data_IF_762280647737
#
_entry.id   IF_762280647737
#
_cell.length_a   1.000
_cell.length_b   1.000
_cell.length_c   1.000
_cell.angle_alpha   90.00
_cell.angle_beta   90.00
_cell.angle_gamma   90.00
#
_symmetry.space_group_name_H-M   'P 1'
#
loop_
_entity.id
_entity.type
_entity.pdbx_description
1 polymer ?
#
# COMPACT_ATOMS: atom_id res chain seq x y z
N UNK A 1 17.46 16.72 23.29
CA UNK A 1 16.99 15.66 22.41
C UNK A 1 15.82 15.28 22.69
N UNK A 2 14.14 15.55 21.84
CA UNK A 2 12.63 15.01 22.26
C UNK A 2 12.59 14.21 21.00
N UNK A 3 12.65 12.75 21.01
CA UNK A 3 12.24 11.61 20.48
C UNK A 3 10.92 10.78 20.33
N UNK A 4 10.36 11.90 21.30
CA UNK A 4 8.91 11.46 20.95
C UNK A 4 7.84 12.15 20.49
N UNK A 5 6.28 11.50 19.88
CA UNK A 5 5.71 11.66 18.77
C UNK A 5 5.27 12.78 19.67
N UNK A 6 4.51 13.60 18.47
CA UNK A 6 4.27 15.00 18.84
C UNK A 6 2.00 14.72 19.22
N UNK A 7 1.55 15.58 20.06
CA UNK A 7 0.33 15.11 19.79
C UNK A 7 -1.07 15.14 18.58
N UNK A 8 -0.69 15.77 17.88
CA UNK A 8 -1.23 15.28 16.29
C UNK A 8 -0.65 14.35 15.90
N UNK A 9 0.41 13.60 16.19
CA UNK A 9 0.98 12.23 15.26
C UNK A 9 0.08 11.23 16.41
N UNK A 10 0.13 11.24 17.67
CA UNK A 10 -0.53 10.51 19.00
C UNK A 10 -2.18 10.50 18.07
N UNK A 11 -2.76 11.38 17.86
CA UNK A 11 -4.26 11.68 17.48
C UNK A 11 -4.51 11.18 16.59
N UNK A 12 -3.23 11.16 15.13
CA UNK A 12 -3.77 10.42 14.13
C UNK A 12 -3.42 8.61 14.13
N UNK A 13 -2.71 8.45 15.15
CA UNK A 13 -2.45 6.97 15.33
C UNK A 13 -3.67 6.46 16.32
N UNK A 14 -4.10 7.26 17.31
CA UNK A 14 -5.18 6.87 17.54
C UNK A 14 -6.93 6.80 16.74
N UNK A 15 -6.69 7.39 15.68
CA UNK A 15 -8.18 7.84 15.05
C UNK A 15 -7.93 6.55 13.95
N UNK A 16 -6.42 6.28 13.38
CA UNK A 16 -6.93 4.99 12.72
C UNK A 16 -7.02 3.58 13.21
N UNK A 17 -6.32 3.93 14.68
CA UNK A 17 -6.51 2.48 15.63
C UNK A 17 -7.79 2.08 16.42
N UNK A 18 -8.69 3.06 16.51
CA UNK A 18 -10.33 2.81 16.53
C UNK A 18 -11.15 2.20 15.22
N UNK A 19 -10.82 3.35 14.18
CA UNK A 19 -11.75 2.75 12.61
C UNK A 19 -10.55 1.23 12.62
N UNK A 20 -9.84 0.34 12.90
CA UNK A 20 -9.35 -0.77 12.60
C UNK A 20 -9.83 -1.60 13.63
N UNK A 21 -10.14 -1.23 14.84
CA UNK A 21 -10.43 -2.27 15.70
C UNK A 21 -12.31 -2.30 15.20
N UNK A 22 -12.54 -1.76 15.17
CA UNK A 22 -14.18 -1.89 14.53
C UNK A 22 -14.32 -2.24 13.00
N UNK A 23 -13.27 -2.71 12.38
CA UNK A 23 -13.25 -2.92 10.97
C UNK A 23 -12.49 -3.95 10.22
N UNK A 24 -11.76 -4.52 11.69
CA UNK A 24 -10.83 -5.68 11.23
C UNK A 24 -11.10 -6.32 12.47
N UNK A 25 -11.91 -7.25 12.47
CA UNK A 25 -11.94 -8.84 13.34
C UNK A 25 -11.00 -9.55 13.23
N UNK A 26 -10.64 -10.73 14.31
CA UNK A 26 -9.16 -11.39 13.76
C UNK A 26 -10.13 -12.80 12.76
N UNK A 27 -11.51 -13.13 13.00
CA UNK A 27 -12.45 -14.16 11.76
C UNK A 27 -12.63 -13.46 10.46
N UNK A 28 -13.12 -12.58 10.68
CA UNK A 28 -12.70 -11.74 9.07
C UNK A 28 -11.93 -11.61 8.72
N UNK A 29 -10.45 -11.44 9.48
CA UNK A 29 -9.16 -10.80 8.29
C UNK A 29 -8.66 -12.36 8.12
N UNK A 30 -9.25 -13.71 8.47
CA UNK A 30 -8.91 -14.93 8.63
C UNK A 30 -9.69 -15.27 7.28
N UNK A 31 -11.11 -14.85 7.13
CA UNK A 31 -11.89 -15.22 6.04
C UNK A 31 -11.64 -14.61 4.89
N UNK A 32 -11.04 -13.62 4.82
CA UNK A 32 -10.37 -12.98 3.55
C UNK A 32 -9.45 -13.58 2.90
N UNK A 33 -8.50 -14.86 3.61
CA UNK A 33 -7.44 -15.69 3.32
C UNK A 33 -8.18 -16.59 2.18
N UNK A 34 -9.34 -16.93 2.32
CA UNK A 34 -10.01 -17.92 1.56
C UNK A 34 -10.84 -17.13 0.26
N UNK A 35 -10.95 -15.98 0.18
CA UNK A 35 -11.25 -15.22 -0.69
C UNK A 35 -10.30 -15.40 -1.93
N UNK A 36 -10.95 -14.73 -2.83
CA UNK A 36 -10.28 -14.90 -4.78
C UNK A 36 -9.11 -14.10 -4.91
N UNK A 37 -9.13 -12.65 -3.68
CA UNK A 37 -7.74 -12.20 -3.94
C UNK A 37 -6.95 -11.55 -2.51
N UNK A 38 -8.17 -12.07 -1.66
CA UNK A 38 -7.41 -12.06 -0.02
C UNK A 38 -7.86 -10.87 0.08
N UNK A 39 -8.47 -9.50 -0.28
CA UNK A 39 -8.53 -8.57 -0.32
C UNK A 39 -9.64 -7.50 -0.56
N UNK A 40 -10.24 -6.47 0.63
CA UNK A 40 -11.56 -5.63 0.18
C UNK A 40 -11.41 -4.43 -0.04
N UNK A 41 -11.57 -4.38 -2.14
CA UNK A 41 -11.41 -2.99 -1.93
C UNK A 41 -12.95 -2.33 -1.64
N UNK A 42 -13.91 -2.64 -1.02
CA UNK A 42 -14.49 -1.50 -0.24
C UNK A 42 -14.08 -1.47 0.88
N UNK A 43 -13.59 -2.31 1.76
CA UNK A 43 -12.60 -1.57 2.77
C UNK A 43 -11.34 -0.57 2.50
N UNK A 44 -10.63 -1.01 1.57
CA UNK A 44 -9.36 -0.09 1.11
C UNK A 44 -10.11 1.53 0.92
N UNK A 45 -11.17 1.19 0.37
CA UNK A 45 -12.10 2.82 -0.04
C UNK A 45 -12.18 3.41 1.22
N UNK A 46 -12.76 2.63 2.45
CA UNK A 46 -12.71 3.24 3.67
C UNK A 46 -11.69 4.06 4.36
N UNK A 47 -10.58 2.86 3.84
CA UNK A 47 -9.04 2.67 4.49
C UNK A 47 -8.70 4.43 3.72
N UNK A 48 -9.16 4.85 2.75
CA UNK A 48 -8.61 5.89 1.89
C UNK A 48 -8.97 7.09 2.58
N UNK A 49 -10.17 7.04 3.04
CA UNK A 49 -10.76 8.34 3.99
C UNK A 49 -10.39 8.69 5.07
N UNK A 50 -9.32 7.83 5.97
CA UNK A 50 -8.82 7.78 6.94
C UNK A 50 -7.37 8.20 6.60
N UNK A 51 -7.22 8.06 5.11
CA UNK A 51 -5.80 8.43 4.78
C UNK A 51 -4.73 7.89 4.85
N UNK A 52 -5.09 6.89 5.24
CA UNK A 52 -3.63 5.55 5.31
C UNK A 52 -2.97 4.97 4.05
N UNK A 53 -3.62 4.91 2.61
CA UNK A 53 -2.83 5.24 1.62
C UNK A 53 -2.34 6.67 1.25
N UNK A 54 -2.81 7.70 1.36
CA UNK A 54 -2.69 8.47 0.88
C UNK A 54 -1.49 9.55 1.66
N UNK A 55 -1.31 9.50 2.79
CA UNK A 55 -0.35 9.98 3.93
C UNK A 55 0.87 10.36 3.76
N UNK A 56 1.24 9.55 2.97
CA UNK A 56 2.87 10.49 2.04
C UNK A 56 2.50 11.06 0.89
N UNK A 57 1.21 10.83 0.27
CA UNK A 57 1.26 11.46 -0.93
C UNK A 57 0.56 12.97 -0.61
N UNK A 58 1.81 14.06 -0.99
CA UNK A 58 1.39 15.30 -1.17
C UNK A 58 0.43 16.16 -0.83
N UNK A 59 0.25 17.21 -0.51
CA UNK A 59 -1.38 17.89 -0.58
C UNK A 59 -1.80 18.14 -2.23
N UNK A 60 -1.08 18.72 -2.68
CA UNK A 60 -1.22 19.24 -3.59
C UNK A 60 -1.90 18.14 -5.05
N UNK A 61 -1.73 17.04 -4.59
CA UNK A 61 -2.30 15.57 -5.09
C UNK A 61 -3.16 15.13 -4.56
N UNK A 62 -4.01 15.59 -3.19
CA UNK A 62 -5.56 15.71 -2.56
C UNK A 62 -5.17 14.34 -1.32
N UNK A 63 -3.84 14.37 -1.02
CA UNK A 63 -3.09 13.48 -0.04
C UNK A 63 -3.02 14.35 1.40
N UNK A 64 -2.18 13.72 2.51
CA UNK A 64 -2.23 14.38 3.86
C UNK A 64 -0.66 15.19 4.11
N UNK A 65 0.32 14.92 2.80
CA UNK A 65 1.22 15.44 2.64
C UNK A 65 2.44 15.33 3.96
N UNK A 66 2.56 13.96 4.87
CA UNK A 66 3.23 13.70 6.02
C UNK A 66 4.11 12.78 5.53
N UNK A 67 5.25 12.28 6.52
CA UNK A 67 6.21 11.84 6.31
C UNK A 67 6.43 10.29 6.86
N UNK A 68 7.42 9.96 6.84
CA UNK A 68 7.81 8.07 7.31
C UNK A 68 7.67 8.34 8.61
N UNK A 69 7.84 9.42 9.36
CA UNK A 69 7.55 9.45 10.87
C UNK A 69 6.23 9.31 11.47
N UNK A 70 5.50 9.94 10.45
CA UNK A 70 3.98 9.56 10.54
C UNK A 70 3.88 8.24 9.91
N UNK A 71 4.02 7.69 8.95
CA UNK A 71 3.73 6.82 8.69
C UNK A 71 3.85 5.36 9.07
N UNK A 72 5.09 5.46 10.12
CA UNK A 72 6.07 3.92 11.13
C UNK A 72 3.97 4.21 12.47
N UNK A 73 3.90 5.49 12.62
CA UNK A 73 2.59 4.67 13.61
C UNK A 73 1.15 4.29 12.78
N UNK A 74 1.05 4.31 11.27
CA UNK A 74 -0.07 4.20 10.91
C UNK A 74 0.46 2.59 10.56
N UNK A 75 1.79 1.72 10.03
CA UNK A 75 2.31 1.05 9.82
C UNK A 75 1.94 -0.09 11.29
N UNK A 76 1.91 0.52 12.39
CA UNK A 76 1.97 -0.49 13.58
C UNK A 76 0.67 -0.66 13.97
N UNK A 77 -0.40 0.41 13.47
CA UNK A 77 -1.87 -0.02 13.77
C UNK A 77 -2.42 -0.75 12.61
N UNK A 78 -2.21 -0.87 11.25
CA UNK A 78 -1.90 -1.80 10.48
C UNK A 78 -1.60 -3.17 10.62
N UNK A 79 -0.67 -3.46 11.27
CA UNK A 79 0.12 -4.64 11.94
C UNK A 79 -0.30 -5.54 12.92
N UNK A 80 -1.00 -4.57 13.90
CA UNK A 80 -1.57 -5.07 15.07
C UNK A 80 -2.88 -6.10 14.47
N UNK A 81 -3.06 -5.58 13.65
CA UNK A 81 -4.86 -5.70 13.08
C UNK A 81 -4.47 -7.01 12.44
N UNK A 82 -3.01 -7.24 11.77
CA UNK A 82 -2.76 -8.30 10.63
C UNK A 82 -3.34 -7.72 9.18
N UNK A 83 -3.30 -6.45 9.16
CA UNK A 83 -4.35 -6.08 7.99
C UNK A 83 -4.09 -6.48 6.65
N UNK A 84 -5.14 -7.45 5.96
CA UNK A 84 -4.32 -8.12 4.49
C UNK A 84 -4.28 -6.67 3.21
N UNK A 85 -4.93 -5.19 3.70
CA UNK A 85 -4.73 -4.64 2.47
C UNK A 85 -3.52 -4.15 2.44
N UNK A 86 -2.89 -4.32 0.77
CA UNK A 86 -1.47 -3.67 0.53
C UNK A 86 -1.25 -2.49 0.84
N UNK A 87 -1.22 -2.36 2.39
CA UNK A 87 -0.76 -0.39 2.20
C UNK A 87 1.17 -0.55 2.54
N UNK A 88 1.81 -1.65 2.73
CA UNK A 88 2.94 -1.14 2.57
C UNK A 88 3.31 -1.65 1.44
N UNK A 89 3.16 -2.14 0.33
CA UNK A 89 3.62 -2.07 -1.30
C UNK A 89 3.19 -0.30 -1.87
N UNK A 90 1.82 -0.26 -1.79
CA UNK A 90 1.27 1.46 -1.76
C UNK A 90 1.76 2.36 -1.30
N UNK A 91 2.59 2.37 0.15
CA UNK A 91 3.35 3.73 0.56
C UNK A 91 4.55 3.47 -0.26
N UNK A 92 4.89 2.16 -0.45
CA UNK A 92 6.50 2.37 -0.55
C UNK A 92 6.27 2.93 -2.18
N UNK A 93 5.73 2.77 -3.00
CA UNK A 93 5.31 2.99 -4.01
C UNK A 93 5.04 4.44 -4.55
N UNK A 94 4.29 4.98 -3.05
CA UNK A 94 4.05 6.03 -3.29
C UNK A 94 5.20 7.45 -3.09
N UNK A 95 6.19 6.86 -1.94
CA UNK A 95 7.66 7.06 -1.80
C UNK A 95 8.42 7.16 -3.28
N UNK A 96 8.45 6.43 -3.61
CA UNK A 96 9.06 6.35 -4.90
C UNK A 96 8.82 7.53 -6.31
N UNK A 97 7.01 7.11 -6.35
CA UNK A 97 6.68 8.23 -7.38
C UNK A 97 7.46 9.21 -6.81
N UNK A 98 6.96 9.99 -5.12
CA UNK A 98 7.62 11.49 -5.04
C UNK A 98 8.78 12.10 -5.22
N UNK A 99 9.44 10.88 -4.98
CA UNK A 99 11.41 11.26 -5.12
C UNK A 99 11.37 11.33 -6.78
N UNK A 100 10.57 10.33 -7.74
CA UNK A 100 11.11 10.30 -9.17
C UNK A 100 10.18 11.63 -9.89
N UNK A 101 9.12 11.57 -9.34
CA UNK A 101 8.42 12.70 -10.12
C UNK A 101 7.63 12.39 -11.60
N UNK A 102 7.67 13.31 -12.26
CA UNK A 102 7.50 13.23 -14.02
C UNK A 102 5.55 12.72 -14.17
N UNK A 103 5.16 12.14 -14.92
CA UNK A 103 3.92 12.02 -15.82
C UNK A 103 3.35 11.13 -14.52
N UNK A 104 4.26 9.46 -14.35
CA UNK A 104 3.63 8.71 -13.33
C UNK A 104 3.40 9.40 -12.22
N UNK A 105 4.00 10.04 -11.26
CA UNK A 105 3.07 10.66 -10.20
C UNK A 105 2.19 11.32 -10.10
N UNK A 106 2.15 12.59 -11.13
CA UNK A 106 1.26 13.43 -11.60
C UNK A 106 -0.48 12.43 -11.66
N UNK A 107 -0.13 11.10 -11.75
CA UNK A 107 -1.26 10.44 -12.86
C UNK A 107 -1.87 9.45 -11.45
N UNK A 108 -0.62 9.19 -10.93
CA UNK A 108 -1.17 7.74 -9.51
C UNK A 108 -1.05 8.49 -7.95
N UNK A 109 -0.47 9.26 -7.76
CA UNK A 109 -0.77 10.09 -6.83
C UNK A 109 -2.04 10.50 -6.50
N UNK A 110 -2.34 11.24 -7.36
CA UNK A 110 -4.01 11.66 -6.56
C UNK A 110 -4.88 10.33 -6.34
N UNK A 111 -4.82 9.26 -7.45
CA UNK A 111 -5.74 8.31 -7.78
C UNK A 111 -5.11 7.06 -6.22
N UNK A 112 -3.67 6.91 -5.84
CA UNK A 112 -3.64 6.66 -4.20
C UNK A 112 -4.64 7.31 -3.28
N UNK A 113 -4.25 9.08 -3.25
CA UNK A 113 -5.08 9.52 -2.01
C UNK A 113 -6.52 9.23 -2.24
N UNK A 114 -7.21 9.06 -3.33
CA UNK A 114 -8.24 9.06 -3.64
C UNK A 114 -8.83 7.43 -2.98
N UNK A 115 -7.81 6.12 -3.00
CA UNK A 115 -8.12 5.35 -3.02
C UNK A 115 -8.56 4.49 -3.78
N UNK A 116 -8.43 4.82 -5.25
CA UNK A 116 -8.55 4.36 -6.56
C UNK A 116 -7.23 3.45 -7.19
N UNK A 117 -6.45 3.45 -6.61
CA UNK A 117 -5.32 3.23 -7.20
C UNK A 117 -4.43 2.57 -5.85
N UNK A 118 -3.87 1.37 -6.23
CA UNK A 118 -3.14 0.15 -5.07
C UNK A 118 -2.24 0.22 -6.28
N UNK A 119 -0.42 0.40 -5.42
CA UNK A 119 0.69 0.15 -6.39
C UNK A 119 1.12 -1.16 -5.40
N UNK A 120 2.18 -2.06 -6.60
CA UNK A 120 2.82 -2.76 -5.89
C UNK A 120 4.32 -2.55 -6.45
N UNK A 121 5.31 -2.68 -5.88
CA UNK A 121 6.52 -2.95 -5.93
C UNK A 121 7.59 -4.17 -6.15
N UNK A 122 8.38 -4.35 -6.90
CA UNK A 122 9.22 -5.44 -7.09
C UNK A 122 10.77 -4.35 -6.83
N UNK A 123 11.61 -5.63 -6.36
CA UNK A 123 12.61 -5.58 -6.01
C UNK A 123 13.73 -6.32 -6.09
N UNK A 124 14.97 -5.90 -7.06
CA UNK A 124 16.01 -6.38 -7.52
C UNK A 124 16.54 -8.09 -6.78
N UNK A 125 16.34 -8.05 -5.75
CA UNK A 125 16.72 -9.19 -4.85
C UNK A 125 15.50 -10.36 -4.55
N UNK A 126 13.98 -9.53 -4.35
CA UNK A 126 13.30 -10.98 -4.66
C UNK A 126 12.53 -10.86 -5.96
N UNK A 127 12.35 -12.44 -6.57
CA UNK A 127 11.81 -12.43 -8.12
C UNK A 127 10.56 -12.61 -7.49
N UNK A 128 9.53 -11.73 -6.93
CA UNK A 128 8.33 -12.04 -6.10
C UNK A 128 7.93 -10.58 -5.67
N UNK A 129 6.72 -10.31 -6.05
CA UNK A 129 6.31 -9.18 -5.97
C UNK A 129 4.88 -9.36 -5.51
N UNK A 130 4.79 -9.04 -3.85
CA UNK A 130 3.48 -9.12 -3.48
C UNK A 130 2.06 -7.99 -3.82
N UNK A 131 0.52 -8.77 -4.05
CA UNK A 131 -0.46 -8.12 -4.41
C UNK A 131 0.14 -7.79 -5.82
N UNK A 132 0.51 -8.24 -6.62
CA UNK A 132 0.17 -7.78 -8.18
C UNK A 132 -0.75 -8.11 -8.88
N UNK A 133 -1.70 -8.68 -7.78
CA UNK A 133 -2.95 -9.35 -8.53
C UNK A 133 -3.82 -8.28 -8.77
N UNK A 134 -3.52 -7.17 -7.45
CA UNK A 134 -4.87 -6.31 -6.93
C UNK A 134 -4.28 -4.77 -7.22
N UNK A 135 -3.06 -4.70 -7.47
CA UNK A 135 -2.27 -3.36 -8.51
C UNK A 135 -3.31 -3.25 -9.51
N UNK A 136 -2.86 -2.01 -9.71
CA UNK A 136 -3.16 -0.86 -10.62
C UNK A 136 -2.26 -0.25 -11.68
N UNK A 137 -0.90 -0.16 -10.60
CA UNK A 137 0.68 -0.11 -11.04
C UNK A 137 1.54 -0.90 -10.45
N UNK A 138 2.53 -1.45 -11.36
CA UNK A 138 3.23 -1.92 -10.91
C UNK A 138 4.92 -1.13 -10.52
N UNK A 139 5.72 -1.06 -9.85
CA UNK A 139 7.08 0.00 -10.16
C UNK A 139 7.96 -1.78 -9.99
N UNK A 140 8.54 -1.68 -11.33
CA UNK A 140 9.25 -3.00 -11.28
C UNK A 140 11.07 -1.96 -11.63
N UNK A 141 11.61 -2.86 -10.67
CA UNK A 141 13.32 -2.86 -11.65
C UNK A 141 13.59 -3.63 -12.38
N UNK A 142 14.37 -2.86 -13.73
CA UNK A 142 15.50 -4.31 -14.70
C UNK A 142 15.73 -3.08 -15.45
N UNK A 143 17.04 -3.60 -15.57
CA UNK A 143 18.25 -2.88 -15.85
C UNK A 143 18.72 -2.05 -15.53
N UNK A 144 18.81 -1.75 -14.50
CA UNK A 144 19.38 -0.51 -13.81
C UNK A 144 18.29 0.85 -13.56
N UNK A 145 17.01 0.44 -14.46
CA UNK A 145 15.83 1.53 -14.30
C UNK A 145 14.74 0.80 -13.23
N UNK A 146 13.74 1.72 -13.00
CA UNK A 146 12.56 1.58 -12.35
C UNK A 146 11.66 1.54 -13.53
N UNK A 147 10.69 1.04 -13.82
CA UNK A 147 9.90 0.75 -14.94
C UNK A 147 8.57 0.95 -14.19
N UNK A 148 7.76 2.11 -14.61
CA UNK A 148 6.09 2.05 -14.47
C UNK A 148 5.14 1.19 -15.36
N UNK A 149 4.65 0.07 -14.63
CA UNK A 149 4.23 -0.52 -15.91
C UNK A 149 2.91 -0.83 -14.95
N UNK A 150 1.97 -0.60 -16.02
CA UNK A 150 0.15 -0.15 -15.70
C UNK A 150 -0.26 -2.37 -15.90
N UNK A 151 -0.97 -2.72 -14.73
CA UNK A 151 -1.38 -3.80 -14.61
C UNK A 151 -1.78 -4.59 -16.11
N UNK A 152 -2.45 -4.20 -16.81
CA UNK A 152 -2.61 -4.24 -18.14
C UNK A 152 -1.49 -4.97 -19.20
N UNK A 153 -0.36 -4.74 -18.52
CA UNK A 153 1.04 -4.76 -19.56
C UNK A 153 2.14 -5.31 -18.53
N UNK A 154 1.54 -5.91 -17.35
CA UNK A 154 2.23 -6.86 -16.85
C UNK A 154 1.53 -8.68 -16.99
N UNK A 155 2.61 -9.43 -17.09
CA UNK A 155 2.00 -11.01 -16.71
C UNK A 155 2.21 -11.40 -15.47
N UNK A 156 1.27 -12.15 -14.84
CA UNK A 156 1.59 -12.77 -13.53
C UNK A 156 1.75 -14.51 -13.67
N UNK A 157 2.51 -14.52 -12.37
CA UNK A 157 2.34 -16.19 -12.33
C UNK A 157 2.49 -16.12 -10.85
N UNK A 158 1.36 -16.33 -10.43
CA UNK A 158 0.97 -16.48 -9.28
C UNK A 158 2.05 -17.87 -8.26
N UNK A 159 2.00 -17.46 -7.42
CA UNK A 159 3.13 -18.24 -6.24
C UNK A 159 2.81 -18.80 -4.86
N UNK A 160 3.10 -20.05 -4.09
CA UNK A 160 2.92 -20.38 -3.09
C UNK A 160 3.64 -19.49 -2.27
N UNK A 161 2.78 -19.51 -1.16
CA UNK A 161 3.26 -18.61 -0.10
C UNK A 161 2.43 -19.56 1.28
N UNK A 162 3.41 -20.16 2.51
CA UNK A 162 2.93 -20.51 3.31
C UNK A 162 1.76 -19.76 4.59
N UNK A 163 2.15 -18.15 3.90
CA UNK A 163 1.22 -17.74 4.87
C UNK A 163 -0.38 -16.87 4.21
N UNK A 164 -0.88 -17.26 4.44
CA UNK A 164 -2.60 -17.90 3.37
C UNK A 164 -3.02 -16.40 3.30
N UNK A 165 -2.15 -14.88 4.31
CA UNK A 165 -2.98 -13.70 3.94
C UNK A 165 -1.85 -13.15 2.86
N UNK A 166 -1.02 -13.64 2.61
CA UNK A 166 0.02 -13.43 1.62
C UNK A 166 -0.34 -13.85 0.07
N UNK A 167 -0.29 -12.78 -0.93
CA UNK A 167 -0.42 -13.22 -2.19
C UNK A 167 0.68 -12.76 -3.05
N UNK A 168 1.51 -13.69 -3.75
CA UNK A 168 2.92 -13.67 -4.00
C UNK A 168 3.02 -13.87 -5.63
N UNK A 169 3.56 -13.01 -6.46
CA UNK A 169 3.38 -13.12 -7.83
C UNK A 169 5.07 -13.00 -8.39
N UNK A 170 5.41 -13.87 -9.26
CA UNK A 170 6.46 -12.82 -10.56
C UNK A 170 5.75 -12.70 -11.67
N UNK A 171 6.51 -11.71 -12.19
CA UNK A 171 5.93 -10.14 -12.83
C UNK A 171 6.73 -10.54 -14.01
N UNK A 172 6.05 -10.30 -14.90
CA UNK A 172 7.23 -10.27 -16.43
C UNK A 172 6.21 -8.87 -17.25
N UNK A 173 7.13 -8.15 -17.77
CA UNK A 173 6.64 -6.92 -18.69
C UNK A 173 7.66 -6.93 -19.79
N UNK A 174 7.23 -6.09 -20.92
CA UNK A 174 7.80 -6.13 -22.49
C UNK A 174 8.73 -4.67 -22.48
#
# INVERSE_FOLDING_TARGET
MHFDFSEDQRLLQQAVADFLAGECAPDQVRARWDTETGRDPAFWKRLAEVGVPGLLVPEADGGLGLDETDLVLLLEETGRVALAEPVIPTTVGVGLLREIGGDPAATWLPRVAAGDAILAVGHEQSPFVSDAHVADLLLLPRDGALHAVARADARLEAQPANDGSQRLFRVAFD
#
